data_IF_389643212395
#
_entry.id   IF_389643212395
#
_cell.length_a   1.000
_cell.length_b   1.000
_cell.length_c   1.000
_cell.angle_alpha   90.00
_cell.angle_beta   90.00
_cell.angle_gamma   90.00
#
_symmetry.space_group_name_H-M   'P 1'
#
loop_
_entity.id
_entity.type
_entity.pdbx_description
1 polymer ?
#
# COMPACT_ATOMS: atom_id res chain seq x y z
N UNK A 1 -4.10 15.23 -25.68
CA UNK A 1 -3.25 14.79 -24.78
C UNK A 1 -3.45 14.84 -23.70
N UNK A 2 -4.19 13.83 -22.95
CA UNK A 2 -4.43 14.12 -21.40
C UNK A 2 -3.97 14.51 -20.60
N UNK A 3 -4.36 15.80 -19.92
CA UNK A 3 -3.15 15.79 -18.11
C UNK A 3 -2.69 14.70 -17.61
N UNK A 4 -1.41 15.19 -17.24
CA UNK A 4 -0.74 14.19 -16.27
C UNK A 4 -1.24 13.91 -14.73
N UNK A 5 -1.63 12.38 -14.76
CA UNK A 5 -2.03 12.39 -12.63
C UNK A 5 -0.46 12.00 -12.14
N UNK A 6 -0.81 12.77 -11.05
CA UNK A 6 -0.10 13.25 -10.17
C UNK A 6 -0.22 12.87 -8.73
N UNK A 7 0.64 12.13 -8.02
CA UNK A 7 0.13 11.72 -6.46
C UNK A 7 1.46 12.73 -5.71
N UNK A 8 1.52 13.69 -4.95
CA UNK A 8 2.75 14.14 -4.25
C UNK A 8 3.31 13.04 -3.08
N UNK A 9 4.38 13.01 -2.84
CA UNK A 9 4.74 12.18 -0.99
C UNK A 9 4.45 13.05 -0.11
N UNK A 10 4.15 14.83 -0.02
CA UNK A 10 3.57 14.84 1.12
C UNK A 10 1.66 14.95 1.52
N UNK A 11 1.46 14.50 0.28
CA UNK A 11 -0.26 14.35 0.20
C UNK A 11 -0.44 12.47 0.44
N UNK A 12 0.15 11.78 0.85
CA UNK A 12 0.31 10.34 0.77
C UNK A 12 -0.61 10.16 2.31
N UNK A 13 -1.26 9.37 1.95
CA UNK A 13 -2.01 8.60 3.10
C UNK A 13 -1.94 7.35 3.54
N UNK A 14 -1.61 7.28 4.35
CA UNK A 14 -1.62 5.93 4.74
C UNK A 14 -2.72 5.10 5.52
N UNK A 15 -2.61 3.81 4.99
CA UNK A 15 -3.73 2.85 6.45
C UNK A 15 -2.47 2.21 6.98
N UNK A 16 -2.90 1.85 8.05
CA UNK A 16 -1.94 1.32 9.56
C UNK A 16 -2.82 -0.48 10.00
N UNK A 17 -4.05 -0.29 8.92
CA UNK A 17 -4.69 -1.43 9.07
C UNK A 17 -4.74 -2.29 7.87
N UNK A 18 -3.88 -2.04 6.41
CA UNK A 18 -4.18 -2.87 5.24
C UNK A 18 -4.30 -4.33 5.07
N UNK A 19 -3.75 -4.89 6.52
CA UNK A 19 -3.54 -6.62 6.32
C UNK A 19 -3.35 -7.06 8.21
N UNK A 20 -4.03 -8.21 7.90
CA UNK A 20 -4.58 -8.92 9.48
C UNK A 20 -3.08 -9.05 9.95
N UNK A 21 -1.57 -9.05 9.56
CA UNK A 21 -0.58 -8.88 10.64
C UNK A 21 -0.30 -7.31 11.61
N UNK A 22 -0.88 -6.14 10.70
CA UNK A 22 -1.43 -5.17 11.43
C UNK A 22 -1.64 -5.46 12.90
N UNK A 23 -2.45 -6.42 12.98
CA UNK A 23 -2.95 -6.48 14.31
C UNK A 23 -2.27 -7.13 15.20
N UNK A 24 -0.74 -7.14 15.08
CA UNK A 24 0.20 -8.21 15.64
C UNK A 24 1.22 -6.85 16.68
N UNK A 25 1.71 -7.11 17.56
CA UNK A 25 2.99 -6.20 17.96
C UNK A 25 3.97 -5.46 17.33
N UNK A 26 4.68 -4.43 17.07
CA UNK A 26 5.13 -3.86 16.14
C UNK A 26 4.75 -3.85 14.88
N UNK A 27 3.58 -4.51 14.34
CA UNK A 27 3.48 -4.24 13.02
C UNK A 27 1.94 -3.30 12.64
N UNK A 28 1.51 -2.90 13.81
CA UNK A 28 0.43 -1.82 13.78
C UNK A 28 1.31 -0.84 13.60
N UNK A 29 2.44 -0.29 13.87
CA UNK A 29 3.19 0.65 13.62
C UNK A 29 3.70 0.99 11.49
N UNK A 30 3.50 -0.31 10.76
CA UNK A 30 3.04 -0.32 9.48
C UNK A 30 2.54 0.58 8.37
N UNK A 31 2.96 1.10 7.57
CA UNK A 31 2.13 2.05 6.86
C UNK A 31 1.96 0.99 5.33
N UNK A 32 0.51 1.23 4.70
CA UNK A 32 0.76 1.56 3.56
C UNK A 32 -0.09 2.14 2.96
N UNK A 33 0.34 2.46 1.60
CA UNK A 33 0.28 3.49 0.82
C UNK A 33 -0.46 3.21 -0.59
N UNK A 34 -1.77 3.31 -1.26
CA UNK A 34 -2.23 2.80 -2.17
C UNK A 34 -2.33 4.24 -3.17
N UNK A 35 -1.36 3.94 -4.39
CA UNK A 35 -1.27 5.14 -5.05
C UNK A 35 -1.83 4.63 -6.50
N UNK A 36 -1.68 3.77 -7.04
CA UNK A 36 -2.88 3.46 -8.30
C UNK A 36 -3.44 1.87 -8.20
N UNK A 37 -4.38 1.72 -8.28
CA UNK A 37 -5.58 0.67 -7.94
C UNK A 37 -5.49 -0.07 -6.87
N UNK A 38 -6.68 -0.32 -6.24
CA UNK A 38 -6.89 -0.79 -5.02
C UNK A 38 -5.81 -1.72 -4.58
N UNK A 39 -4.89 -2.35 -5.61
CA UNK A 39 -4.34 -3.61 -4.94
C UNK A 39 -4.86 -4.88 -4.65
N UNK A 40 -4.62 -5.53 -3.17
CA UNK A 40 -4.70 -6.24 -2.59
C UNK A 40 -5.41 -5.90 -1.14
N UNK A 41 -5.43 -4.58 -0.71
CA UNK A 41 -5.81 -4.52 1.03
C UNK A 41 -7.43 -4.17 0.71
N UNK A 42 -7.90 -5.26 1.86
CA UNK A 42 -9.36 -5.01 1.91
C UNK A 42 -10.41 -3.86 3.15
N UNK A 43 -9.10 -3.20 3.94
CA UNK A 43 -9.46 -2.65 4.99
C UNK A 43 -10.24 -0.94 4.34
N UNK A 44 -11.38 -0.95 5.33
CA UNK A 44 -12.35 0.33 4.83
C UNK A 44 -11.57 1.31 5.24
N UNK A 45 -10.86 1.32 5.99
CA UNK A 45 -9.90 2.83 6.12
C UNK A 45 -8.91 3.07 4.87
N UNK A 46 -8.94 2.21 3.86
CA UNK A 46 -8.17 2.31 2.58
C UNK A 46 -8.39 3.34 1.98
N UNK A 47 -6.88 4.28 1.61
CA UNK A 47 -7.18 5.57 0.81
C UNK A 47 -6.47 5.13 -0.83
N UNK A 48 -7.32 4.92 -1.70
CA UNK A 48 -6.73 4.79 -3.28
C UNK A 48 -6.53 6.02 -3.88
N UNK A 49 -5.48 6.85 -4.36
CA UNK A 49 -5.03 8.06 -4.27
C UNK A 49 -5.17 8.11 -5.91
N UNK A 50 -4.94 7.10 -6.76
CA UNK A 50 -5.68 6.71 -8.24
C UNK A 50 -6.48 5.94 -8.73
N UNK A 51 -7.76 6.08 -8.42
CA UNK A 51 -8.56 4.94 -8.52
C UNK A 51 -8.22 4.03 -9.87
N UNK A 52 -8.04 4.08 -11.03
CA UNK A 52 -7.78 3.81 -12.02
C UNK A 52 -6.96 1.98 -12.00
N UNK A 53 -7.16 1.23 -13.02
CA UNK A 53 -6.88 -0.18 -12.98
C UNK A 53 -6.58 -0.22 -13.97
N UNK A 54 -5.06 0.27 -14.40
CA UNK A 54 -4.50 -0.51 -15.88
C UNK A 54 -3.91 -1.70 -15.81
N UNK A 55 -3.86 -2.92 -15.41
CA UNK A 55 -3.91 -3.61 -15.15
C UNK A 55 -2.66 -4.14 -14.45
N UNK A 56 -2.44 -3.22 -13.23
CA UNK A 56 -1.13 -2.65 -12.75
C UNK A 56 -1.49 -2.00 -11.17
N UNK A 57 -1.22 -2.22 -10.06
CA UNK A 57 -1.33 -1.48 -9.37
C UNK A 57 0.49 -0.71 -8.70
N UNK A 58 0.29 0.23 -7.87
CA UNK A 58 1.31 0.96 -7.44
C UNK A 58 1.18 0.85 -5.92
N UNK A 59 1.95 1.01 -4.90
CA UNK A 59 1.58 1.00 -3.53
C UNK A 59 3.39 1.41 -3.05
N UNK A 60 3.28 2.00 -2.01
CA UNK A 60 4.46 1.72 -0.73
C UNK A 60 4.14 1.69 0.42
N UNK A 61 5.13 1.04 1.32
CA UNK A 61 5.19 0.56 2.74
C UNK A 61 6.29 1.52 3.53
N UNK A 62 5.95 2.03 4.52
CA UNK A 62 6.67 2.40 5.63
C UNK A 62 6.91 1.50 6.59
N UNK A 63 7.89 0.93 7.34
CA UNK A 63 8.98 -0.07 8.41
C UNK A 63 8.95 0.34 9.43
N UNK A 64 8.60 0.70 10.31
CA UNK A 64 9.29 1.02 11.28
C UNK A 64 11.11 0.47 11.70
N UNK A 65 11.80 1.00 12.68
CA UNK A 65 12.98 0.41 12.84
C UNK A 65 12.72 -1.41 13.34
N UNK A 66 13.59 -1.72 12.79
CA UNK A 66 13.78 -3.59 13.11
C UNK A 66 11.85 -4.32 13.18
N UNK A 67 11.13 -4.00 12.30
CA UNK A 67 9.58 -4.42 12.10
C UNK A 67 10.15 -5.34 10.59
N UNK A 68 9.21 -6.18 10.38
CA UNK A 68 9.74 -7.28 9.69
C UNK A 68 8.22 -7.76 9.14
N UNK A 69 8.21 -7.49 7.57
CA UNK A 69 6.72 -8.10 7.21
C UNK A 69 7.08 -10.04 6.78
N UNK A 70 5.90 -10.02 7.84
CA UNK A 70 5.41 -11.79 7.52
C UNK A 70 5.55 -12.38 6.31
N UNK A 71 5.71 -13.55 6.52
CA UNK A 71 6.14 -14.17 5.20
C UNK A 71 4.66 -14.60 4.08
N UNK A 72 4.37 -14.32 3.49
CA UNK A 72 3.62 -14.72 2.58
C UNK A 72 3.75 -15.12 0.72
N UNK A 73 2.63 -15.19 0.02
CA UNK A 73 2.93 -16.15 -1.03
C UNK A 73 1.77 -15.02 -2.01
N UNK A 74 1.78 -14.71 -3.44
CA UNK A 74 1.43 -13.98 -4.35
C UNK A 74 1.37 -15.05 -5.16
N UNK A 75 0.24 -15.14 -6.00
CA UNK A 75 -0.07 -15.95 -7.57
C UNK A 75 0.39 -14.66 -8.64
N UNK A 76 0.56 -13.29 -8.46
CA UNK A 76 1.34 -12.38 -9.36
C UNK A 76 2.55 -12.19 -9.02
N UNK A 77 3.45 -11.35 -9.72
CA UNK A 77 4.60 -10.67 -9.62
C UNK A 77 4.64 -9.26 -8.98
N UNK A 78 5.37 -9.65 -7.96
CA UNK A 78 5.69 -8.19 -6.93
C UNK A 78 7.42 -7.41 -7.34
N UNK A 79 7.30 -6.08 -7.76
CA UNK A 79 8.79 -5.90 -7.29
C UNK A 79 8.83 -4.71 -6.46
N UNK A 80 10.46 -4.45 -5.61
CA UNK A 80 10.64 -4.03 -5.01
C UNK A 80 11.49 -2.85 -5.36
N UNK A 81 11.50 -1.62 -5.23
CA UNK A 81 12.79 -0.69 -5.60
C UNK A 81 13.32 0.35 -4.17
#
# INVERSE_FOLDING_TARGET
MTEPVLVRYGELKPCRSAFIDAHTPGSEQKENFTIIGAGVAESPDQHVHIKATPGFNIGAAGQPPKCVNSLHYHNSAEVFF
#
